data_IF_498078048953
#
_entry.id   IF_498078048953
#
_cell.length_a   1.000
_cell.length_b   1.000
_cell.length_c   1.000
_cell.angle_alpha   90.00
_cell.angle_beta   90.00
_cell.angle_gamma   90.00
#
_symmetry.space_group_name_H-M   'P 1'
#
loop_
_entity.id
_entity.type
_entity.pdbx_description
1 polymer ?
#
# COMPACT_ATOMS: atom_id res chain seq x y z
N UNK A 1 -7.66 29.83 11.30
CA UNK A 1 -7.90 31.60 11.66
C UNK A 1 -7.37 31.13 13.17
N UNK A 2 -6.49 31.93 13.68
CA UNK A 2 -5.77 31.97 15.14
C UNK A 2 -7.21 33.26 15.87
N UNK A 3 -7.31 32.38 17.06
CA UNK A 3 -8.17 33.37 17.74
C UNK A 3 -7.22 34.58 19.15
N UNK A 4 -7.35 35.68 18.96
CA UNK A 4 -6.80 36.39 20.02
C UNK A 4 -6.90 36.89 20.97
N UNK A 5 -8.74 36.53 21.32
CA UNK A 5 -9.40 36.70 22.48
C UNK A 5 -9.15 36.37 23.71
N UNK A 6 -8.30 35.21 24.10
CA UNK A 6 -7.52 35.06 25.31
C UNK A 6 -6.29 34.96 25.64
N UNK A 7 -5.81 34.96 26.34
CA UNK A 7 -4.10 35.38 26.83
C UNK A 7 -3.28 33.82 26.61
N UNK A 8 -4.14 32.90 25.52
CA UNK A 8 -2.97 31.71 24.76
C UNK A 8 -3.69 32.04 23.61
N UNK A 9 -3.26 32.06 22.44
CA UNK A 9 -3.15 31.89 21.12
C UNK A 9 -3.21 30.67 20.53
N UNK A 10 -4.41 30.27 20.42
CA UNK A 10 -4.73 28.72 19.33
C UNK A 10 -5.21 28.92 18.48
N UNK A 11 -4.51 28.72 17.78
CA UNK A 11 -4.59 28.40 16.14
C UNK A 11 -5.44 27.64 15.77
N UNK A 12 -6.17 27.35 14.80
CA UNK A 12 -6.71 26.42 13.99
C UNK A 12 -6.33 26.22 13.09
N UNK A 13 -5.59 25.08 12.69
CA UNK A 13 -4.95 25.06 11.17
C UNK A 13 -5.42 23.91 10.56
N UNK A 14 -5.60 24.90 9.28
CA UNK A 14 -6.25 23.80 8.04
C UNK A 14 -5.83 22.30 8.02
N UNK A 15 -6.80 21.25 7.77
CA UNK A 15 -7.05 20.02 8.31
C UNK A 15 -5.52 19.25 7.43
N UNK A 16 -4.77 19.54 6.57
CA UNK A 16 -3.54 19.30 6.10
C UNK A 16 -1.82 20.02 7.05
N UNK A 17 -2.35 20.53 8.03
CA UNK A 17 -1.08 21.08 8.92
C UNK A 17 -1.78 20.58 10.52
N UNK A 18 -0.47 21.05 11.11
CA UNK A 18 -0.37 20.91 12.74
C UNK A 18 0.66 21.83 13.12
N UNK A 19 0.61 21.55 15.20
CA UNK A 19 1.03 22.70 15.35
C UNK A 19 0.65 24.02 16.30
N UNK A 20 1.38 24.80 17.41
CA UNK A 20 0.31 25.47 17.59
C UNK A 20 0.88 26.85 16.97
N UNK A 21 1.51 27.12 16.24
CA UNK A 21 1.36 28.33 14.54
C UNK A 21 1.03 27.19 13.40
N UNK A 22 0.18 26.61 13.62
CA UNK A 22 0.53 25.74 11.92
C UNK A 22 1.54 25.45 11.11
N UNK A 23 3.13 25.41 11.63
CA UNK A 23 4.07 25.41 10.99
C UNK A 23 4.68 23.84 10.94
N UNK A 24 3.75 22.73 11.25
CA UNK A 24 3.85 21.60 10.33
C UNK A 24 3.05 21.11 9.27
N UNK A 25 3.90 20.67 8.19
CA UNK A 25 3.53 20.50 6.73
C UNK A 25 3.25 18.82 6.77
N UNK A 26 2.09 18.10 7.06
CA UNK A 26 1.41 16.80 7.38
C UNK A 26 1.22 17.03 5.51
N UNK A 27 2.97 15.85 5.10
CA UNK A 27 2.87 14.67 3.61
C UNK A 27 2.71 13.37 3.85
N UNK A 28 2.50 12.38 5.06
CA UNK A 28 2.12 11.48 5.10
C UNK A 28 1.35 11.03 6.59
N UNK A 29 0.74 9.75 6.25
CA UNK A 29 0.32 9.24 7.38
C UNK A 29 1.56 9.21 9.09
N UNK A 30 3.00 8.98 8.52
CA UNK A 30 3.48 9.30 9.69
C UNK A 30 3.57 10.91 10.09
N UNK A 31 3.32 11.62 9.21
CA UNK A 31 3.31 13.08 9.56
C UNK A 31 2.26 13.39 10.24
N UNK A 32 1.25 12.82 10.11
CA UNK A 32 -0.27 12.78 10.69
C UNK A 32 -0.24 12.17 12.14
N UNK A 33 0.62 11.35 12.71
CA UNK A 33 0.62 10.35 13.49
C UNK A 33 1.50 11.47 14.33
N UNK A 34 2.47 11.29 13.67
CA UNK A 34 3.42 12.49 14.70
C UNK A 34 3.22 13.99 15.24
N UNK A 35 2.80 14.90 14.34
CA UNK A 35 2.00 16.14 14.39
C UNK A 35 0.77 16.20 15.11
N UNK A 36 -0.08 15.17 14.67
CA UNK A 36 -1.33 15.29 15.35
C UNK A 36 -2.01 14.51 16.66
N UNK A 37 -0.68 13.64 17.21
CA UNK A 37 -0.55 12.84 17.40
C UNK A 37 -1.96 11.66 18.11
N UNK A 38 -2.24 11.33 16.77
CA UNK A 38 -3.44 10.84 16.98
C UNK A 38 -2.69 9.17 15.93
N UNK A 39 -3.61 7.86 16.85
CA UNK A 39 -3.47 6.68 16.36
C UNK A 39 -4.31 5.83 15.98
N UNK A 40 -5.75 6.92 15.32
CA UNK A 40 -7.06 6.19 14.82
C UNK A 40 -6.74 5.96 13.43
N UNK A 41 -6.62 4.66 12.78
CA UNK A 41 -6.80 4.84 11.59
C UNK A 41 -8.29 5.57 10.89
N UNK A 42 -7.81 5.62 10.00
CA UNK A 42 -8.94 6.57 8.80
C UNK A 42 -8.44 8.01 8.06
N UNK A 43 -9.43 8.48 7.18
CA UNK A 43 -9.21 9.53 6.19
C UNK A 43 -8.54 10.55 7.05
N UNK A 44 -7.53 11.43 6.66
CA UNK A 44 -6.94 12.19 6.91
C UNK A 44 -6.34 13.06 5.17
N UNK A 45 -6.35 14.59 5.80
CA UNK A 45 -5.66 15.20 4.82
C UNK A 45 -4.20 15.25 4.85
N UNK A 46 -3.52 15.19 4.04
CA UNK A 46 -2.34 15.38 4.01
C UNK A 46 -1.67 16.72 2.56
N UNK A 47 -0.84 17.43 2.78
CA UNK A 47 -0.55 17.74 1.33
C UNK A 47 0.58 17.43 0.32
N UNK A 48 0.36 17.40 -0.78
CA UNK A 48 1.23 16.80 -2.13
C UNK A 48 2.68 17.80 -2.36
N UNK A 49 3.51 17.66 -3.49
CA UNK A 49 4.31 18.40 -4.00
C UNK A 49 3.81 20.09 -4.66
N UNK A 50 2.65 19.51 -5.11
CA UNK A 50 1.86 21.10 -5.64
C UNK A 50 1.30 21.86 -4.37
N UNK A 51 1.57 21.76 -3.35
CA UNK A 51 0.91 22.36 -1.84
C UNK A 51 -0.46 22.20 -1.94
N UNK A 52 -1.01 21.56 -2.95
CA UNK A 52 -2.74 21.32 -2.44
C UNK A 52 -2.78 19.87 -1.87
N UNK A 53 -3.82 20.38 -0.97
CA UNK A 53 -4.25 19.07 0.10
C UNK A 53 -5.23 17.76 -0.54
N UNK A 54 -5.50 16.76 0.09
CA UNK A 54 -5.71 15.83 -0.42
C UNK A 54 -5.98 14.51 0.22
N UNK A 55 -7.19 14.19 0.68
CA UNK A 55 -7.43 13.04 1.80
C UNK A 55 -6.82 11.88 0.75
N UNK A 56 -6.40 10.88 2.49
CA UNK A 56 -5.97 9.61 2.25
C UNK A 56 -6.33 8.82 3.20
N UNK A 57 -5.91 7.45 3.38
CA UNK A 57 -6.58 6.56 4.53
C UNK A 57 -5.23 6.08 4.87
N UNK A 58 -5.07 6.70 6.21
CA UNK A 58 -4.10 6.57 7.34
C UNK A 58 -4.36 4.80 8.27
N UNK A 59 -3.07 3.62 8.33
CA UNK A 59 -3.26 3.07 9.13
C UNK A 59 -1.85 3.13 9.97
N UNK A 60 -2.68 3.29 11.31
CA UNK A 60 -1.51 3.50 12.31
C UNK A 60 -0.82 2.29 13.63
N UNK A 61 -2.36 1.68 13.58
CA UNK A 61 -1.99 0.48 14.24
C UNK A 61 -1.63 -1.03 14.67
N UNK A 62 -1.85 -1.31 12.67
CA UNK A 62 -1.72 -2.62 12.29
C UNK A 62 -0.15 -3.24 12.59
N UNK A 63 1.22 -1.59 12.64
CA UNK A 63 2.34 -2.31 12.44
C UNK A 63 3.08 -1.27 13.71
N UNK A 64 3.22 -1.78 14.57
CA UNK A 64 4.42 -1.12 15.90
C UNK A 64 5.45 0.15 15.42
N UNK A 65 5.00 1.30 15.28
CA UNK A 65 5.93 2.60 14.77
C UNK A 65 5.42 2.24 13.62
N UNK A 66 5.08 1.54 12.92
CA UNK A 66 4.99 2.29 11.09
C UNK A 66 3.56 2.72 10.83
N UNK A 67 3.33 3.82 10.52
CA UNK A 67 2.26 4.29 10.02
C UNK A 67 2.32 3.96 8.17
N UNK A 68 1.05 4.01 8.10
CA UNK A 68 0.60 3.53 6.41
C UNK A 68 -0.53 4.08 5.51
N UNK A 69 0.20 4.64 4.72
CA UNK A 69 -0.88 5.44 3.76
C UNK A 69 -1.37 4.76 2.17
N UNK A 70 -2.54 4.53 2.36
CA UNK A 70 -2.69 3.52 1.06
C UNK A 70 -3.09 4.35 -0.14
N UNK A 71 -2.39 3.96 -0.73
CA UNK A 71 -2.17 4.28 -2.33
C UNK A 71 -2.96 3.72 -3.71
N UNK A 72 -3.56 2.28 -3.05
CA UNK A 72 -4.39 1.69 -4.10
C UNK A 72 -4.97 0.41 -3.17
N UNK A 73 -6.59 0.39 -3.65
CA UNK A 73 -7.48 -0.86 -3.20
C UNK A 73 -8.34 -1.10 -4.49
N UNK A 74 -8.54 -2.19 -4.76
CA UNK A 74 -9.48 -2.73 -5.95
C UNK A 74 -10.31 -4.33 -5.07
N UNK A 75 -11.38 -4.37 -5.75
CA UNK A 75 -11.87 -5.73 -5.39
C UNK A 75 -11.24 -6.58 -6.56
N UNK A 76 -11.41 -8.04 -6.48
CA UNK A 76 -11.33 -9.07 -7.36
C UNK A 76 -12.16 -9.13 -8.49
N UNK A 77 -13.13 -8.85 -8.50
CA UNK A 77 -14.41 -7.96 -9.32
C UNK A 77 -13.73 -7.12 -10.50
N UNK A 78 -12.92 -6.23 -9.81
CA UNK A 78 -12.22 -4.66 -10.53
C UNK A 78 -10.99 -5.22 -10.89
N UNK A 79 -10.78 -6.43 -10.79
CA UNK A 79 -9.30 -6.18 -10.93
C UNK A 79 -8.86 -6.01 -12.25
N UNK A 80 -9.21 -6.41 -13.21
CA UNK A 80 -9.04 -6.17 -14.82
C UNK A 80 -9.18 -4.69 -15.46
N UNK A 81 -9.47 -3.81 -14.28
CA UNK A 81 -9.22 -2.53 -14.72
C UNK A 81 -7.60 -1.76 -14.10
N UNK A 82 -7.33 -2.66 -13.68
CA UNK A 82 -5.84 -2.52 -12.81
C UNK A 82 -4.89 -3.44 -13.13
N UNK A 83 -4.70 -4.34 -13.68
CA UNK A 83 -4.18 -5.35 -14.62
C UNK A 83 -3.27 -4.99 -15.98
N UNK A 84 -1.77 -4.78 -15.93
CA UNK A 84 -0.81 -4.22 -16.53
C UNK A 84 -1.04 -2.58 -16.64
N UNK A 85 -1.21 -2.39 -15.28
CA UNK A 85 -1.45 -0.60 -15.05
C UNK A 85 0.02 -0.69 -13.80
N UNK A 86 1.27 -0.60 -14.33
CA UNK A 86 2.03 -0.32 -13.10
C UNK A 86 2.55 1.32 -12.63
N UNK A 87 2.63 1.59 -11.60
CA UNK A 87 2.52 2.61 -10.98
C UNK A 87 3.94 3.75 -11.48
N UNK A 88 4.87 2.90 -12.14
CA UNK A 88 5.91 3.75 -12.93
C UNK A 88 5.69 4.34 -14.06
N UNK A 89 4.38 3.60 -15.01
CA UNK A 89 4.05 3.98 -16.55
C UNK A 89 2.69 4.96 -16.49
N UNK A 90 1.73 4.42 -15.73
CA UNK A 90 0.95 4.68 -15.72
C UNK A 90 0.11 5.90 -14.67
N UNK A 91 -0.45 7.10 -15.09
CA UNK A 91 -1.15 7.97 -14.57
C UNK A 91 -2.35 7.54 -14.10
N UNK A 92 -3.26 6.73 -13.48
CA UNK A 92 -4.29 6.07 -13.69
C UNK A 92 -5.26 6.64 -11.84
N UNK A 93 -5.82 8.07 -11.54
CA UNK A 93 -6.37 7.93 -10.20
C UNK A 93 -7.81 7.53 -11.01
N UNK A 94 -8.73 6.98 -9.71
CA UNK A 94 -9.73 6.30 -9.61
C UNK A 94 -10.03 6.53 -8.22
N UNK A 95 -11.38 7.22 -8.10
CA UNK A 95 -11.62 7.58 -7.01
C UNK A 95 -10.79 8.39 -5.88
N UNK A 96 -9.87 9.20 -6.32
CA UNK A 96 -8.49 9.39 -5.20
C UNK A 96 -9.19 10.60 -4.64
N UNK A 97 -10.19 10.91 -4.59
CA UNK A 97 -10.67 12.08 -3.29
C UNK A 97 -12.30 11.50 -2.78
N UNK A 98 -12.79 10.26 -2.99
CA UNK A 98 -13.28 10.04 -2.21
C UNK A 98 -12.92 8.68 -2.26
N UNK A 99 -12.66 7.50 -0.91
CA UNK A 99 -12.18 6.34 -0.97
C UNK A 99 -13.26 5.70 -1.23
N UNK A 100 -13.03 4.17 -2.13
CA UNK A 100 -14.02 3.15 -2.73
C UNK A 100 -13.37 2.17 -2.48
N UNK A 101 -13.31 0.91 -1.33
CA UNK A 101 -12.07 0.14 -1.21
C UNK A 101 -12.12 -1.02 -2.43
N UNK A 102 -12.79 -0.97 -3.47
CA UNK A 102 -13.23 -1.82 -4.11
C UNK A 102 -12.83 -1.37 -5.64
N UNK A 103 -12.34 0.17 -5.60
CA UNK A 103 -11.82 0.91 -7.03
C UNK A 103 -11.26 1.82 -6.82
N UNK A 104 -10.16 2.14 -5.89
CA UNK A 104 -9.59 2.79 -5.77
C UNK A 104 -7.60 2.84 -6.21
N UNK A 105 -7.28 4.03 -6.79
CA UNK A 105 -6.32 4.45 -6.94
C UNK A 105 -5.45 5.96 -7.24
N UNK A 106 -4.41 6.70 -6.17
CA UNK A 106 -3.96 8.00 -6.57
C UNK A 106 -3.36 8.04 -7.72
N UNK A 107 -3.34 9.57 -7.92
CA UNK A 107 -2.10 10.22 -9.25
C UNK A 107 -1.05 9.67 -8.94
N UNK A 108 -0.04 9.87 -10.01
CA UNK A 108 1.18 9.40 -9.93
C UNK A 108 1.67 10.50 -9.01
N UNK A 109 1.34 11.24 -9.29
CA UNK A 109 1.88 12.95 -8.50
C UNK A 109 1.34 12.85 -7.18
N UNK A 110 0.83 12.27 -6.63
CA UNK A 110 0.24 12.22 -5.19
C UNK A 110 1.19 10.75 -4.47
N UNK A 111 1.68 9.48 -5.62
CA UNK A 111 1.73 8.41 -4.96
C UNK A 111 3.28 8.78 -4.57
N UNK A 112 3.94 9.75 -6.25
CA UNK A 112 5.92 10.25 -5.71
C UNK A 112 5.64 10.77 -4.87
N UNK A 113 4.72 12.18 -4.35
CA UNK A 113 4.66 13.31 -2.86
C UNK A 113 4.78 11.78 -1.91
N UNK A 114 3.97 11.01 -1.37
CA UNK A 114 3.93 10.26 -0.29
C UNK A 114 5.36 9.30 -0.33
N UNK A 115 5.78 8.75 -1.38
CA UNK A 115 6.55 7.94 -1.75
C UNK A 115 7.98 8.83 -1.19
N UNK A 116 8.23 9.92 -1.40
CA UNK A 116 9.63 10.76 -0.75
C UNK A 116 9.49 10.86 0.74
N UNK A 117 8.36 10.36 1.55
CA UNK A 117 8.87 10.39 2.91
C UNK A 117 8.52 8.98 3.16
N UNK A 118 8.65 7.78 2.24
CA UNK A 118 8.39 6.36 2.69
C UNK A 118 9.52 5.37 2.90
N UNK A 119 9.53 4.40 3.45
CA UNK A 119 11.04 3.61 3.67
C UNK A 119 10.17 2.23 2.93
N UNK A 120 9.16 2.00 2.87
CA UNK A 120 8.76 0.35 2.72
C UNK A 120 7.19 0.85 2.12
N UNK A 121 6.91 -0.29 1.29
CA UNK A 121 5.69 -0.76 0.91
C UNK A 121 5.06 -1.79 1.54
N UNK A 122 3.79 -2.17 1.27
CA UNK A 122 3.08 -3.54 1.70
C UNK A 122 2.22 -3.89 0.92
N UNK A 123 1.89 -5.05 0.74
CA UNK A 123 0.13 -5.58 0.21
C UNK A 123 -0.50 -6.27 1.27
N UNK A 124 -1.68 -5.90 1.16
CA UNK A 124 -2.48 -6.55 2.09
C UNK A 124 -4.14 -7.16 1.07
N UNK A 125 -4.61 -8.07 1.79
CA UNK A 125 -5.87 -8.39 1.62
C UNK A 125 -6.88 -8.17 2.64
N UNK A 126 -8.24 -7.73 2.10
CA UNK A 126 -9.20 -7.67 2.78
C UNK A 126 -9.10 -7.01 4.03
N UNK A 127 -8.50 -5.67 4.02
CA UNK A 127 -7.89 -4.93 4.91
C UNK A 127 -9.38 -4.22 5.92
N UNK A 128 -10.30 -4.14 5.72
CA UNK A 128 -10.94 -3.35 6.55
C UNK A 128 -12.07 -3.95 7.35
N UNK A 129 -12.06 -5.81 6.81
CA UNK A 129 -12.94 -6.65 7.36
C UNK A 129 -11.74 -7.92 8.45
N UNK A 130 -10.70 -7.74 7.86
CA UNK A 130 -9.74 -8.72 8.55
C UNK A 130 -8.59 -7.89 9.23
N UNK A 131 -7.95 -6.59 8.84
CA UNK A 131 -6.86 -5.96 9.32
C UNK A 131 -6.12 -6.69 8.99
N UNK A 132 -4.97 -6.40 9.82
CA UNK A 132 -3.94 -6.91 9.24
C UNK A 132 -3.61 -8.10 10.35
N UNK A 133 -3.07 -9.20 10.47
CA UNK A 133 -2.76 -10.35 10.92
C UNK A 133 -1.53 -11.25 10.41
N UNK A 134 -0.91 -10.31 9.93
CA UNK A 134 0.39 -10.69 8.91
C UNK A 134 -0.31 -12.36 8.05
N UNK A 135 -1.19 -12.78 8.19
CA UNK A 135 -1.84 -13.85 6.95
C UNK A 135 -2.22 -13.02 5.84
N UNK A 136 -1.73 -13.34 4.82
CA UNK A 136 -1.80 -12.66 3.37
C UNK A 136 -1.64 -11.59 3.03
N UNK A 137 -0.40 -11.28 3.08
CA UNK A 137 0.62 -9.96 3.90
C UNK A 137 2.14 -10.14 3.10
N UNK A 138 2.52 -9.25 2.39
CA UNK A 138 4.00 -8.98 1.85
C UNK A 138 4.49 -7.48 2.04
N UNK A 139 5.17 -7.94 2.73
CA UNK A 139 6.33 -6.55 2.91
C UNK A 139 7.43 -5.96 2.15
N UNK A 140 8.04 -5.24 2.02
CA UNK A 140 9.01 -5.06 1.04
C UNK A 140 9.41 -3.40 1.58
N UNK A 141 10.86 -3.75 1.56
CA UNK A 141 11.88 -2.05 1.47
C UNK A 141 11.13 -1.48 0.31
N UNK A 142 11.35 0.11 0.21
CA UNK A 142 11.64 0.49 -1.11
C UNK A 142 12.74 0.76 -1.63
N UNK A 143 14.57 0.16 -1.11
CA UNK A 143 15.26 0.38 -1.65
C UNK A 143 15.37 -1.66 -2.17
N UNK A 144 14.21 -2.25 -2.05
CA UNK A 144 14.45 -3.68 -2.95
C UNK A 144 13.68 -3.57 -4.20
N UNK A 145 12.21 -2.88 -3.96
CA UNK A 145 11.86 -1.94 -4.70
C UNK A 145 10.79 -0.58 -4.87
N UNK A 146 11.58 -0.17 -6.08
CA UNK A 146 10.74 1.07 -6.14
C UNK A 146 10.14 0.93 -7.21
N UNK A 147 8.34 1.52 -6.14
CA UNK A 147 7.09 1.20 -7.69
C UNK A 147 6.98 2.17 -8.56
N UNK A 148 7.73 3.28 -8.17
CA UNK A 148 7.55 3.95 -9.37
C UNK A 148 8.71 4.09 -10.44
N UNK A 149 9.89 2.72 -10.37
CA UNK A 149 10.95 2.20 -11.12
C UNK A 149 10.44 0.84 -11.89
N UNK A 150 11.23 1.42 -13.26
CA UNK A 150 10.75 0.11 -13.91
C UNK A 150 12.07 -0.85 -13.40
N UNK A 151 11.40 -2.30 -13.56
CA UNK A 151 12.60 -3.40 -12.71
C UNK A 151 13.19 -3.71 -14.00
N UNK A 152 14.54 -3.73 -13.97
CA UNK A 152 15.30 -4.27 -15.48
C UNK A 152 14.74 -5.65 -16.29
N UNK A 153 13.96 -6.45 -15.37
CA UNK A 153 13.44 -8.26 -16.10
C UNK A 153 11.69 -7.82 -15.06
N UNK A 154 10.97 -8.44 -16.67
CA UNK A 154 9.87 -8.44 -15.95
C UNK A 154 9.32 -9.24 -14.68
N UNK A 155 9.96 -10.12 -14.22
CA UNK A 155 10.33 -11.43 -13.38
C UNK A 155 11.42 -11.15 -12.71
N UNK A 156 11.65 -11.68 -11.50
CA UNK A 156 12.89 -11.92 -10.85
C UNK A 156 12.50 -11.87 -9.33
N UNK A 157 13.54 -12.51 -8.53
CA UNK A 157 13.58 -12.45 -6.71
C UNK A 157 13.69 -11.38 -6.49
N UNK A 158 12.48 -10.51 -5.32
CA UNK A 158 12.36 -9.70 -4.88
C UNK A 158 12.87 -10.09 -3.57
N UNK A 159 13.79 -9.58 -2.97
CA UNK A 159 14.30 -9.59 -1.72
C UNK A 159 12.88 -8.62 -0.69
N UNK A 160 12.38 -9.83 -0.05
CA UNK A 160 11.04 -9.22 0.58
C UNK A 160 11.77 -9.17 2.58
N UNK A 161 11.07 -8.77 3.35
CA UNK A 161 11.61 -8.83 4.75
C UNK A 161 10.76 -9.34 5.31
N UNK A 162 8.76 -9.69 4.67
CA UNK A 162 8.44 -10.46 5.57
C UNK A 162 7.15 -10.60 4.49
N UNK A 163 6.89 -11.88 4.03
CA UNK A 163 5.79 -12.66 3.55
C UNK A 163 4.89 -13.58 4.06
N UNK A 164 3.38 -13.41 3.95
CA UNK A 164 2.62 -15.05 4.21
C UNK A 164 1.60 -14.98 3.26
N UNK A 165 1.76 -16.04 2.60
CA UNK A 165 0.34 -16.10 1.77
C UNK A 165 -0.13 -17.56 1.78
N UNK A 166 -1.22 -17.83 2.16
CA UNK A 166 -2.24 -18.97 2.67
C UNK A 166 -1.47 -19.59 3.75
N UNK A 167 -0.87 -18.86 4.95
CA UNK A 167 0.01 -19.26 6.11
C UNK A 167 1.01 -19.93 5.91
N UNK A 168 1.97 -20.18 4.52
CA UNK A 168 2.94 -20.14 4.35
C UNK A 168 4.16 -18.75 4.13
N UNK A 169 4.56 -18.86 5.39
CA UNK A 169 5.62 -17.64 5.85
C UNK A 169 6.80 -17.84 4.80
N UNK A 170 7.39 -16.73 5.18
CA UNK A 170 8.62 -16.57 5.02
C UNK A 170 9.44 -14.98 5.36
N UNK A 171 10.48 -14.61 6.22
CA UNK A 171 11.26 -13.69 6.47
C UNK A 171 12.86 -13.33 6.14
N UNK A 172 12.62 -11.67 5.60
CA UNK A 172 13.83 -11.56 5.56
C UNK A 172 14.57 -12.78 4.16
N UNK A 173 13.57 -12.85 3.08
CA UNK A 173 13.94 -14.02 2.08
C UNK A 173 13.45 -13.22 0.44
N UNK A 174 13.74 -13.95 -0.27
CA UNK A 174 13.52 -13.76 -1.90
C UNK A 174 12.41 -14.31 -2.58
N UNK A 175 11.21 -13.40 -3.69
CA UNK A 175 10.34 -14.22 -3.42
C UNK A 175 9.94 -13.80 -4.76
N UNK A 176 9.67 -14.83 -5.67
CA UNK A 176 9.86 -14.40 -7.35
C UNK A 176 8.35 -13.80 -7.45
N UNK A 177 8.59 -12.45 -8.28
CA UNK A 177 8.20 -11.16 -8.37
C UNK A 177 7.76 -10.90 -9.72
N UNK A 178 6.66 -10.73 -10.36
CA UNK A 178 6.79 -9.66 -11.44
C UNK A 178 6.52 -8.71 -11.42
N UNK A 179 6.74 -7.71 -12.26
CA UNK A 179 6.13 -6.17 -12.30
C UNK A 179 6.77 -5.60 -13.51
N UNK A 180 4.98 -5.49 -14.36
CA UNK A 180 5.17 -5.09 -16.10
C UNK A 180 4.10 -4.49 -16.59
N UNK A 181 4.13 -4.07 -17.29
CA UNK A 181 3.07 -3.77 -18.34
C UNK A 181 2.00 -4.83 -18.63
N UNK A 182 2.40 -5.66 -19.08
CA UNK A 182 1.68 -6.72 -19.21
C UNK A 182 0.98 -7.62 -17.80
N UNK A 183 1.67 -7.90 -16.70
CA UNK A 183 1.78 -8.30 -15.28
C UNK A 183 1.97 -7.05 -14.39
N UNK A 184 0.59 -6.78 -13.86
CA UNK A 184 1.05 -6.43 -12.49
C UNK A 184 1.59 -6.58 -11.28
N UNK A 185 2.07 -5.47 -11.05
CA UNK A 185 2.81 -5.94 -9.44
C UNK A 185 2.47 -7.25 -8.54
N UNK A 186 2.60 -8.12 -8.43
CA UNK A 186 2.20 -9.50 -8.24
C UNK A 186 3.34 -10.28 -7.51
N UNK A 187 3.18 -11.42 -6.61
CA UNK A 187 3.94 -12.05 -6.70
C UNK A 187 3.39 -14.01 -6.91
N UNK A 188 4.26 -14.34 -7.85
CA UNK A 188 3.81 -16.00 -8.19
C UNK A 188 4.41 -16.93 -6.97
N UNK A 189 3.59 -17.75 -6.50
CA UNK A 189 3.84 -18.40 -5.41
C UNK A 189 3.74 -20.01 -5.92
N UNK A 190 3.21 -20.47 -6.89
CA UNK A 190 3.27 -21.44 -7.83
C UNK A 190 4.75 -22.15 -8.90
N UNK A 191 5.56 -21.01 -8.96
CA UNK A 191 6.62 -21.07 -9.49
C UNK A 191 7.96 -20.62 -8.77
N UNK A 192 7.85 -19.98 -7.51
CA UNK A 192 8.61 -19.07 -7.09
C UNK A 192 10.20 -19.92 -6.69
N UNK A 193 10.08 -21.46 -5.90
CA UNK A 193 11.11 -22.30 -5.18
C UNK A 193 11.55 -23.06 -6.61
N UNK A 194 10.97 -23.52 -7.73
CA UNK A 194 11.59 -24.11 -9.20
C UNK A 194 12.42 -22.65 -9.99
N UNK A 195 12.38 -21.42 -9.64
CA UNK A 195 13.03 -19.98 -10.41
C UNK A 195 14.10 -19.99 -9.76
N UNK A 196 14.21 -20.48 -8.43
CA UNK A 196 15.39 -20.56 -7.67
C UNK A 196 15.17 -19.37 -6.62
N UNK A 197 13.78 -18.88 -6.11
CA UNK A 197 13.78 -18.14 -5.45
C UNK A 197 13.71 -18.75 -4.02
N UNK A 198 13.57 -17.90 -2.71
CA UNK A 198 13.38 -18.90 -1.36
C UNK A 198 12.05 -19.17 -0.81
N UNK A 199 11.33 -18.33 -1.40
CA UNK A 199 9.85 -18.46 -0.91
C UNK A 199 9.40 -19.60 -1.47
N UNK A 200 9.14 -20.51 -1.01
CA UNK A 200 7.93 -21.53 -1.56
C UNK A 200 6.45 -21.54 -0.82
N UNK A 201 5.71 -21.28 -1.83
CA UNK A 201 4.40 -21.10 -1.86
C UNK A 201 3.81 -21.64 -2.26
N UNK A 202 3.97 -23.43 -2.36
CA UNK A 202 3.24 -24.18 -2.91
C UNK A 202 2.41 -25.41 -1.98
N UNK A 203 2.58 -24.95 -0.88
CA UNK A 203 1.67 -25.23 0.17
C UNK A 203 -0.06 -24.84 -0.14
N UNK A 204 -1.03 -25.43 -0.54
CA UNK A 204 -2.06 -24.82 -0.71
C UNK A 204 -2.45 -24.62 -2.08
N UNK A 205 -1.24 -23.89 -2.79
CA UNK A 205 -1.42 -23.24 -3.97
C UNK A 205 -2.32 -23.98 -4.90
N UNK A 206 -2.71 -23.40 -5.61
CA UNK A 206 -3.56 -23.61 -7.27
C UNK A 206 -2.52 -23.74 -8.65
N UNK A 207 -2.70 -24.35 -9.44
CA UNK A 207 -1.86 -24.27 -11.07
C UNK A 207 -2.21 -22.56 -11.45
N UNK A 208 -0.84 -22.17 -11.20
CA UNK A 208 -0.60 -20.77 -11.91
C UNK A 208 -1.18 -19.48 -10.89
N UNK A 209 -0.98 -19.66 -9.83
CA UNK A 209 -1.49 -19.38 -8.76
C UNK A 209 -0.82 -17.84 -8.53
N UNK A 210 -1.16 -16.96 -8.61
CA UNK A 210 -0.29 -14.96 -8.55
C UNK A 210 -1.04 -14.53 -7.30
N UNK A 211 -0.55 -14.15 -6.66
CA UNK A 211 -0.99 -13.17 -5.28
C UNK A 211 -0.66 -11.72 -5.09
N UNK A 212 -1.32 -11.14 -4.78
CA UNK A 212 -1.31 -9.34 -4.40
C UNK A 212 -1.36 -8.47 -5.70
N UNK A 213 -1.95 -9.05 -6.92
CA UNK A 213 -2.10 -8.09 -7.92
C UNK A 213 -2.40 -8.75 -9.26
N UNK A 214 -2.19 -9.42 -9.63
CA UNK A 214 -2.46 -10.54 -10.95
C UNK A 214 -3.06 -11.49 -10.66
N UNK A 215 -4.09 -11.79 -11.15
CA UNK A 215 -4.71 -13.19 -10.29
C UNK A 215 -5.39 -13.71 -11.99
N UNK A 216 -4.61 -14.51 -12.69
CA UNK A 216 -4.32 -15.81 -13.62
C UNK A 216 -5.42 -16.50 -13.18
N UNK A 217 -4.98 -16.96 -11.72
CA UNK A 217 -6.05 -18.22 -11.07
C UNK A 217 -6.59 -17.41 -9.76
N UNK A 218 -7.65 -17.87 -9.60
CA UNK A 218 -8.12 -17.50 -8.07
C UNK A 218 -8.11 -18.98 -7.24
N UNK A 219 -7.56 -18.58 -5.93
CA UNK A 219 -7.64 -19.41 -5.02
C UNK A 219 -8.41 -18.93 -3.87
N UNK A 220 -9.44 -20.15 -3.29
CA UNK A 220 -10.51 -19.51 -2.44
C UNK A 220 -10.12 -19.38 -0.75
N UNK A 221 -9.11 -20.10 -0.41
CA UNK A 221 -8.00 -19.88 0.54
C UNK A 221 -6.64 -18.87 1.05
N UNK A 222 -7.22 -17.85 -0.33
CA UNK A 222 -6.24 -16.97 -0.40
C UNK A 222 -7.12 -15.02 -0.09
N UNK A 223 -7.20 -14.86 0.63
CA UNK A 223 -8.20 -13.61 0.85
C UNK A 223 -8.31 -12.75 0.45
N UNK A 224 -7.35 -12.14 -0.47
CA UNK A 224 -7.60 -11.35 -1.80
C UNK A 224 -7.82 -11.90 -2.87
N UNK A 225 -8.72 -13.20 -2.75
CA UNK A 225 -9.14 -14.01 -3.83
C UNK A 225 -9.84 -14.95 -3.76
N UNK A 226 -10.97 -15.39 -2.41
CA UNK A 226 -11.72 -15.79 -1.82
C UNK A 226 -13.16 -15.33 -1.94
N UNK A 227 -13.42 -14.16 -2.60
CA UNK A 227 -14.60 -14.04 -3.35
C UNK A 227 -14.59 -12.84 -3.94
N UNK A 228 -15.44 -12.01 -4.81
CA UNK A 228 -15.25 -11.49 -6.12
C UNK A 228 -15.57 -9.66 -5.20
N UNK A 229 -15.81 -9.82 -4.18
CA UNK A 229 -15.59 -8.34 -3.12
C UNK A 229 -14.85 -8.19 -2.60
N UNK A 230 -13.60 -9.93 -2.28
CA UNK A 230 -12.41 -9.65 -1.72
C UNK A 230 -11.47 -8.32 -2.24
N UNK A 231 -10.50 -8.03 -1.28
CA UNK A 231 -10.05 -6.22 -2.03
C UNK A 231 -8.65 -6.92 -1.83
N UNK A 232 -7.50 -6.05 -2.67
CA UNK A 232 -6.28 -5.98 -2.52
C UNK A 232 -5.51 -4.41 -2.85
N UNK A 233 -4.92 -4.68 -1.44
CA UNK A 233 -4.47 -2.49 -0.98
C UNK A 233 -2.99 -3.13 -0.96
N UNK A 234 -2.68 -1.46 -1.85
CA UNK A 234 -1.27 -1.53 -1.88
C UNK A 234 -1.04 -0.28 -0.85
N UNK A 235 -0.13 -0.10 -0.27
CA UNK A 235 0.54 1.05 1.26
C UNK A 235 1.87 1.42 0.47
N UNK A 236 2.20 2.57 1.04
CA UNK A 236 3.53 3.16 1.39
C UNK A 236 3.62 3.18 2.71
N UNK A 237 4.55 3.42 3.26
CA UNK A 237 4.78 3.50 5.07
C UNK A 237 6.32 3.61 5.50
N UNK A 238 6.34 4.42 6.54
CA UNK A 238 7.72 4.70 7.36
C UNK A 238 7.23 4.35 8.63
N UNK A 239 8.29 4.12 9.33
CA UNK A 239 8.69 3.87 10.82
C UNK A 239 8.94 5.40 11.14
#
# INVERSE_FOLDING_TARGET
>A
MCDVTKRRFHCTCPPAFSGYKCQFVLRSCKDVMKYKDVSIKGIYEIVGNSNNSFPVYCDFGSEPGMAWTLIQSHSLGNNGAFVGKPFYQHDMPINQDTLDWSSYRLSMSRIKSIQKVSTHWRATCNFITDGVDYRDYWRVSLTSLDLLVKPPTPDFCLFSEFVNVRGNECINCTVLSAYSNVWTLHMDSWFGSSKGCEFNGLSGAVYNEDNFGNYEATNPTFRCTSSQSSTSQIWLGSF
#
